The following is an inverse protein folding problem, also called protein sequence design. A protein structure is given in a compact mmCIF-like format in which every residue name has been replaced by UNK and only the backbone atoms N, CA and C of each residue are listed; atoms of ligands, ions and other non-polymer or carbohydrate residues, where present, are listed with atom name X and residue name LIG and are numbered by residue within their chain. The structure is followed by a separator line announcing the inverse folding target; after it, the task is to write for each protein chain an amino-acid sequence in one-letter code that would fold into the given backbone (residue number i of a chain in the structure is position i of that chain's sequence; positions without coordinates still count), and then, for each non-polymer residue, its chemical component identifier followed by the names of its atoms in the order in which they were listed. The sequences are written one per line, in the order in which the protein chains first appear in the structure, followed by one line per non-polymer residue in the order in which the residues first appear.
data_IF_733531240493
#
_entry.id   IF_733531240493
#
_cell.length_a   1.000
_cell.length_b   1.000
_cell.length_c   1.000
_cell.angle_alpha   90.00
_cell.angle_beta   90.00
_cell.angle_gamma   90.00
#
_symmetry.space_group_name_H-M   'P 1'
#
loop_
_entity.id
_entity.type
_entity.pdbx_description
1 polymer ?
#
# COMPACT_ATOMS: atom_id res chain seq x y z
N UNK A 1 -18.45 -1.55 14.24
CA UNK A 1 -18.72 -3.06 14.26
C UNK A 1 -17.91 -3.34 12.37
N UNK A 2 -18.11 -2.48 11.75
CA UNK A 2 -17.71 -2.83 10.01
C UNK A 2 -15.65 -2.21 10.10
N UNK A 3 -15.65 -1.06 11.39
CA UNK A 3 -14.40 -0.98 11.31
C UNK A 3 -13.51 -2.09 12.23
N UNK A 4 -13.60 -2.69 13.10
CA UNK A 4 -13.45 -4.24 13.49
C UNK A 4 -13.52 -5.38 12.73
N UNK A 5 -14.42 -5.53 12.05
CA UNK A 5 -14.23 -6.42 10.89
C UNK A 5 -13.76 -6.89 9.91
N UNK A 6 -13.36 -4.93 9.59
CA UNK A 6 -12.11 -4.91 8.83
C UNK A 6 -10.84 -4.97 8.91
N UNK A 7 -10.58 -4.58 10.83
CA UNK A 7 -9.09 -4.63 11.32
C UNK A 7 -8.73 -5.83 11.63
N UNK A 8 -9.80 -6.98 12.13
CA UNK A 8 -9.77 -8.41 12.44
C UNK A 8 -9.38 -9.17 10.68
N UNK A 9 -10.50 -8.96 9.83
CA UNK A 9 -9.45 -9.95 8.35
C UNK A 9 -8.21 -8.91 7.74
N UNK A 10 -8.35 -7.63 7.62
CA UNK A 10 -6.39 -7.51 7.57
C UNK A 10 -5.65 -8.25 8.29
N UNK A 11 -5.67 -8.57 9.68
CA UNK A 11 -4.89 -8.62 10.67
C UNK A 11 -4.83 -10.27 10.58
N UNK A 12 -5.78 -10.98 10.09
CA UNK A 12 -5.67 -12.35 9.54
C UNK A 12 -5.01 -12.50 8.53
N UNK A 13 -5.26 -11.52 7.33
CA UNK A 13 -5.13 -11.69 6.18
C UNK A 13 -3.16 -11.62 6.09
N UNK A 14 -3.21 -10.37 6.52
CA UNK A 14 -1.57 -10.04 7.04
C UNK A 14 -0.56 -10.74 7.71
N UNK A 15 -1.26 -12.37 8.83
CA UNK A 15 -0.52 -13.36 9.26
C UNK A 15 -0.32 -14.45 8.30
N UNK A 16 -1.23 -14.62 7.79
CA UNK A 16 -1.60 -15.77 6.89
C UNK A 16 -0.50 -15.70 5.80
N UNK A 17 -0.82 -14.57 4.93
CA UNK A 17 0.01 -14.13 4.12
C UNK A 17 1.80 -13.43 4.16
N UNK A 18 1.82 -13.24 5.33
CA UNK A 18 3.37 -12.77 6.09
C UNK A 18 4.71 -13.45 5.26
N UNK A 19 4.07 -14.99 5.01
CA UNK A 19 5.73 -15.75 4.78
C UNK A 19 6.19 -14.86 3.33
N UNK A 20 4.66 -14.72 2.59
CA UNK A 20 4.71 -14.48 1.16
C UNK A 20 5.24 -12.94 0.90
N UNK A 21 5.14 -12.09 2.26
CA UNK A 21 5.43 -10.61 2.28
C UNK A 21 6.74 -10.69 2.57
N UNK A 22 7.21 -11.22 3.32
CA UNK A 22 9.02 -11.65 3.65
C UNK A 22 9.52 -11.37 2.76
N UNK A 23 9.38 -12.86 1.36
CA UNK A 23 9.91 -13.33 0.11
C UNK A 23 9.63 -12.11 -0.83
N UNK A 24 8.86 -11.09 -0.80
CA UNK A 24 9.06 -10.14 -1.92
C UNK A 24 9.56 -9.38 -1.51
N UNK A 25 9.82 -8.76 -0.01
CA UNK A 25 10.67 -7.83 0.15
C UNK A 25 11.81 -7.97 0.29
N UNK A 26 12.35 -9.36 0.43
CA UNK A 26 13.75 -9.95 0.31
C UNK A 26 14.00 -10.02 -1.34
N UNK A 27 12.95 -10.25 -2.12
CA UNK A 27 13.29 -10.65 -3.53
C UNK A 27 13.34 -9.07 -4.35
N UNK A 28 13.07 -8.16 -3.84
CA UNK A 28 12.86 -6.62 -3.33
C UNK A 28 14.43 -5.98 -3.41
N UNK A 29 14.79 -6.14 -2.52
CA UNK A 29 15.81 -5.70 -2.00
C UNK A 29 17.12 -6.50 -2.10
N UNK A 30 17.14 -7.99 -2.10
CA UNK A 30 18.28 -8.92 -2.30
C UNK A 30 18.68 -9.28 -0.88
N UNK A 31 18.46 -8.65 -0.14
CA UNK A 31 19.17 -8.82 2.02
C UNK A 31 19.86 -7.58 1.74
N UNK A 32 19.57 -6.80 1.64
CA UNK A 32 20.11 -5.03 1.62
C UNK A 32 21.52 -5.39 2.34
N UNK A 33 22.54 -5.70 1.36
CA UNK A 33 24.21 -5.96 2.12
C UNK A 33 25.29 -7.25 1.23
N UNK A 34 24.33 -8.02 0.72
CA UNK A 34 24.76 -9.26 0.27
C UNK A 34 25.88 -8.81 -0.68
N UNK A 35 25.17 -8.34 -1.73
CA UNK A 35 26.17 -7.74 -3.39
C UNK A 35 27.37 -7.20 -2.89
N UNK A 36 27.77 -6.54 -1.96
CA UNK A 36 29.07 -5.03 -1.87
C UNK A 36 29.53 -5.88 -1.03
N UNK A 37 29.53 -6.56 0.19
CA UNK A 37 30.41 -7.40 0.86
C UNK A 37 31.28 -8.39 -0.17
N UNK A 38 30.66 -8.89 -0.76
CA UNK A 38 31.55 -10.09 -1.63
C UNK A 38 32.37 -9.22 -2.76
N UNK A 39 32.07 -8.47 -3.20
CA UNK A 39 32.51 -7.77 -4.55
C UNK A 39 33.77 -6.42 -4.09
N UNK A 40 33.69 -6.25 -3.17
CA UNK A 40 34.35 -5.56 -2.26
C UNK A 40 35.80 -5.76 -1.68
N UNK A 41 34.91 -7.43 -1.54
CA UNK A 41 36.59 -8.42 -1.03
C UNK A 41 36.70 -9.24 -2.22
N UNK A 42 36.88 -9.21 -3.41
CA UNK A 42 37.09 -10.19 -4.22
C UNK A 42 37.86 -9.40 -5.35
N UNK A 43 38.11 -7.62 -5.42
CA UNK A 43 38.50 -6.99 -6.40
C UNK A 43 38.05 -7.41 -8.12
N UNK A 44 37.44 -8.19 -8.23
CA UNK A 44 36.92 -8.64 -9.87
C UNK A 44 35.57 -7.99 -10.00
N UNK A 45 35.77 -7.61 -11.40
CA UNK A 45 34.30 -7.11 -12.14
C UNK A 45 33.53 -7.31 -11.38
N UNK A 46 32.87 -6.13 -11.75
CA UNK A 46 30.90 -6.03 -11.38
C UNK A 46 30.19 -7.32 -12.00
N UNK A 47 30.29 -8.14 -10.65
CA UNK A 47 29.38 -9.23 -11.66
C UNK A 47 28.24 -8.82 -10.97
N UNK A 48 27.11 -9.06 -11.98
CA UNK A 48 26.19 -9.01 -12.00
C UNK A 48 24.97 -9.39 -10.75
N UNK A 49 25.02 -8.81 -9.75
CA UNK A 49 24.22 -9.37 -8.91
C UNK A 49 22.67 -10.83 -8.91
N UNK A 50 23.10 -12.29 -8.25
CA UNK A 50 22.23 -12.65 -8.69
C UNK A 50 20.99 -12.62 -8.62
N UNK A 51 20.20 -12.56 -9.78
CA UNK A 51 18.41 -12.48 -9.74
C UNK A 51 17.99 -12.81 -8.64
N UNK A 52 18.07 -12.03 -7.34
CA UNK A 52 16.51 -12.86 -6.60
C UNK A 52 15.16 -12.85 -7.02
N UNK A 53 15.05 -14.17 -6.90
CA UNK A 53 14.24 -14.89 -7.67
C UNK A 53 13.29 -15.65 -6.03
N UNK A 54 11.74 -15.78 -6.49
CA UNK A 54 10.47 -16.16 -5.71
C UNK A 54 11.65 -17.14 -4.78
N UNK A 55 11.82 -18.46 -5.61
CA UNK A 55 12.27 -19.32 -4.92
C UNK A 55 13.60 -19.46 -4.37
N UNK A 56 14.64 -18.38 -4.91
CA UNK A 56 15.88 -18.23 -4.40
C UNK A 56 15.82 -17.54 -2.67
N UNK A 57 14.70 -16.87 -3.02
CA UNK A 57 14.54 -15.79 -1.53
C UNK A 57 13.42 -16.72 -0.74
N UNK A 58 12.99 -17.49 -0.82
CA UNK A 58 12.10 -18.26 -0.03
C UNK A 58 13.21 -19.50 0.83
N UNK A 59 14.18 -19.78 -0.41
CA UNK A 59 15.13 -20.88 0.05
C UNK A 59 16.45 -20.45 0.81
N UNK A 60 16.79 -19.38 0.40
CA UNK A 60 17.89 -18.36 1.52
C UNK A 60 17.47 -18.16 3.43
N UNK A 61 15.82 -17.84 2.89
CA UNK A 61 15.36 -17.31 4.14
C UNK A 61 15.04 -18.94 4.76
N UNK A 62 15.07 -19.98 4.51
CA UNK A 62 14.53 -20.73 5.04
C UNK A 62 15.74 -21.95 5.77
N UNK A 63 16.93 -21.70 5.03
CA UNK A 63 18.52 -22.23 5.07
C UNK A 63 19.46 -21.69 6.26
N UNK A 64 18.79 -20.25 6.33
CA UNK A 64 19.66 -19.44 7.04
C UNK A 64 18.92 -18.98 8.43
N UNK A 65 17.43 -19.02 8.78
CA UNK A 65 16.81 -18.18 9.36
C UNK A 65 15.50 -19.43 9.83
N UNK A 66 15.34 -20.45 9.25
CA UNK A 66 14.11 -21.47 9.11
C UNK A 66 12.72 -20.50 9.21
N UNK A 67 11.57 -21.18 10.08
CA UNK A 67 10.63 -20.71 9.63
C UNK A 67 10.44 -19.51 10.50
N UNK A 68 11.11 -18.97 11.57
CA UNK A 68 11.26 -17.58 12.22
C UNK A 68 11.48 -16.72 11.59
N UNK A 69 12.00 -16.39 10.40
CA UNK A 69 12.67 -15.57 8.87
C UNK A 69 11.59 -15.25 8.69
N UNK A 70 10.68 -15.74 7.92
CA UNK A 70 9.36 -16.07 7.42
C UNK A 70 8.19 -14.70 8.00
N UNK A 71 8.32 -14.81 9.34
CA UNK A 71 7.40 -13.97 10.11
C UNK A 71 8.17 -12.75 10.51
N UNK A 72 9.18 -12.44 10.69
CA UNK A 72 10.16 -11.46 10.82
C UNK A 72 9.26 -9.87 10.89
N UNK A 73 8.81 -8.94 11.51
CA UNK A 73 7.86 -7.89 11.22
C UNK A 73 6.87 -8.08 11.48
N UNK A 74 5.87 -9.24 11.68
CA UNK A 74 4.47 -9.23 11.76
C UNK A 74 4.26 -8.45 13.30
N UNK A 75 4.51 -8.94 13.89
CA UNK A 75 4.25 -7.78 15.17
C UNK A 75 3.80 -6.13 15.42
N UNK A 76 4.72 -5.36 13.87
CA UNK A 76 4.43 -4.26 13.84
C UNK A 76 3.41 -3.87 12.84
N UNK A 77 3.66 -5.01 11.58
CA UNK A 77 2.50 -4.80 11.17
C UNK A 77 0.69 -5.35 11.99
N UNK A 78 0.83 -5.57 12.36
CA UNK A 78 -0.28 -6.72 13.54
C UNK A 78 -1.20 -5.33 13.73
N UNK A 79 0.02 -4.52 15.08
CA UNK A 79 -0.13 -3.57 16.13
C UNK A 79 -0.91 -2.51 14.87
N UNK A 80 -0.20 -1.97 14.13
CA UNK A 80 -1.07 -0.61 13.41
C UNK A 80 -1.94 -0.98 12.42
N UNK A 81 -2.16 -2.45 12.10
CA UNK A 81 -3.30 -2.81 11.45
C UNK A 81 -4.88 -2.00 11.54
N UNK A 82 -4.92 -1.98 12.70
CA UNK A 82 -6.55 -1.48 13.44
C UNK A 82 -6.78 0.02 13.40
N UNK A 83 -5.58 0.67 13.72
CA UNK A 83 -5.42 2.28 13.99
C UNK A 83 -5.71 3.22 12.38
N UNK A 84 -4.55 2.54 11.54
CA UNK A 84 -4.37 2.51 10.38
C UNK A 84 -5.81 2.30 9.10
N UNK A 85 -6.53 1.42 9.50
CA UNK A 85 -7.63 1.03 9.00
C UNK A 85 -8.72 2.05 9.50
N UNK A 86 -8.54 2.29 10.94
CA UNK A 86 -9.49 3.62 11.27
C UNK A 86 -9.32 4.85 10.42
N UNK A 87 -8.22 5.48 10.53
CA UNK A 87 -8.10 6.58 9.96
C UNK A 87 -8.33 6.34 8.30
N UNK A 88 -8.53 5.16 7.68
CA UNK A 88 -8.38 5.42 6.57
C UNK A 88 -10.21 5.46 6.42
N UNK A 89 -10.94 4.54 6.88
CA UNK A 89 -12.22 4.62 7.11
C UNK A 89 -12.82 5.77 7.23
N UNK A 90 -12.33 6.36 8.55
CA UNK A 90 -12.76 7.71 9.08
C UNK A 90 -12.61 8.65 8.38
N UNK A 91 -11.83 8.96 7.59
CA UNK A 91 -11.38 9.78 6.36
C UNK A 91 -11.73 9.85 5.47
N UNK A 92 -12.05 8.85 4.89
CA UNK A 92 -12.67 8.50 3.49
C UNK A 92 -14.08 8.99 3.62
N UNK A 93 -15.08 8.26 4.86
CA UNK A 93 -16.24 8.36 5.10
C UNK A 93 -16.57 10.20 5.57
N UNK A 94 -15.77 10.85 5.95
CA UNK A 94 -15.77 12.31 6.25
C UNK A 94 -15.63 13.07 5.20
N UNK A 95 -14.43 12.95 3.97
CA UNK A 95 -14.39 13.43 2.83
C UNK A 95 -14.98 13.04 2.54
N UNK A 96 -15.86 11.97 1.83
CA UNK A 96 -16.77 11.63 1.14
C UNK A 96 -18.55 12.04 1.52
N UNK A 97 -18.21 12.69 2.65
CA UNK A 97 -19.53 13.14 3.48
C UNK A 97 -19.53 14.82 3.24
N UNK A 98 -18.52 15.03 3.54
CA UNK A 98 -18.32 16.64 3.47
C UNK A 98 -18.21 17.11 1.75
N UNK A 99 -17.98 16.31 0.86
CA UNK A 99 -18.24 16.40 -0.25
C UNK A 99 -19.50 16.60 -1.06
N UNK A 100 -20.47 15.25 -0.63
CA UNK A 100 -21.80 15.39 -0.92
C UNK A 100 -22.07 16.54 -0.32
N UNK A 101 -22.60 16.92 0.79
CA UNK A 101 -22.86 18.18 1.56
C UNK A 101 -22.23 19.61 1.02
N UNK A 102 -21.23 19.39 0.42
CA UNK A 102 -20.61 20.63 -0.52
C UNK A 102 -21.43 20.48 -1.30
N UNK A 103 -22.05 19.63 -2.40
CA UNK A 103 -22.20 19.69 -4.05
C UNK A 103 -23.82 19.84 -3.69
N UNK A 104 -24.48 19.14 -2.59
CA UNK A 104 -25.78 19.75 -2.94
C UNK A 104 -26.00 20.75 -2.27
N UNK A 105 -24.88 21.62 -1.13
CA UNK A 105 -25.26 22.90 -1.11
C UNK A 105 -25.58 23.60 -2.41
N UNK A 106 -25.12 23.12 -3.38
CA UNK A 106 -25.07 23.61 -5.24
C UNK A 106 -26.59 23.97 -5.26
N UNK A 107 -27.48 23.17 -5.82
CA UNK A 107 -28.60 22.60 -5.48
C UNK A 107 -29.75 23.77 -4.46
N UNK A 108 -29.23 23.22 -3.00
CA UNK A 108 -30.10 24.00 -2.64
C UNK A 108 -30.21 25.49 -2.78
N UNK A 109 -29.18 26.47 -3.34
CA UNK A 109 -28.99 27.73 -3.59
C UNK A 109 -29.37 27.88 -4.90
N UNK A 110 -29.55 26.91 -5.99
CA UNK A 110 -29.86 27.88 -7.49
C UNK A 110 -31.85 27.56 -7.02
N UNK A 111 -32.35 26.33 -6.06
CA UNK A 111 -33.85 26.51 -5.92
C UNK A 111 -34.08 27.68 -4.51
N UNK A 112 -33.70 28.56 -4.10
CA UNK A 112 -33.67 30.11 -2.94
C UNK A 112 -33.57 30.98 -4.87
N UNK A 113 -32.82 30.79 -5.59
CA UNK A 113 -32.61 31.77 -6.56
C UNK A 113 -34.10 32.14 -7.23
N UNK A 114 -35.32 31.51 -7.25
CA UNK A 114 -36.20 31.29 -7.96
C UNK A 114 -37.22 32.03 -7.05
N UNK A 115 -37.15 32.23 -6.09
CA UNK A 115 -37.97 33.20 -4.75
C UNK A 115 -36.93 34.67 -4.61
N UNK A 116 -37.55 35.44 -5.44
CA UNK A 116 -36.67 36.66 -5.51
C UNK A 116 -36.16 37.45 -4.20
N UNK A 117 -34.80 38.22 -4.14
CA UNK A 117 -34.21 39.23 -3.40
C UNK A 117 -33.42 39.22 -4.06
N UNK A 118 -32.66 40.48 -4.73
CA UNK A 118 -31.32 41.25 -4.87
C UNK A 118 -30.92 41.97 -3.71
N UNK A 119 -30.07 40.90 -3.03
CA UNK A 119 -29.33 41.57 -2.13
C UNK A 119 -27.30 42.53 -2.36
N UNK A 120 -26.96 43.15 -2.70
CA UNK A 120 -25.77 44.06 -3.04
C UNK A 120 -24.78 43.76 -2.35
N UNK A 121 -23.76 42.58 -2.52
CA UNK A 121 -22.34 42.26 -1.80
C UNK A 121 -22.38 41.01 -0.42
N UNK A 122 -20.98 40.34 -1.41
CA UNK A 122 -20.25 40.39 -1.81
C UNK A 122 -20.33 39.47 -3.12
N UNK A 123 -20.15 40.08 -4.67
CA UNK A 123 -20.77 39.52 -5.34
C UNK A 123 -19.69 38.30 -6.05
N UNK A 124 -18.76 38.60 -5.94
CA UNK A 124 -17.39 37.36 -6.35
C UNK A 124 -17.61 36.85 -5.94
N UNK A 125 -17.02 36.69 -4.33
CA UNK A 125 -16.30 35.26 -3.62
C UNK A 125 -17.72 34.19 -3.48
N UNK A 126 -18.89 34.88 -3.65
CA UNK A 126 -20.49 34.04 -3.51
C UNK A 126 -20.69 33.09 -5.28
N UNK A 127 -19.82 33.85 -6.20
CA UNK A 127 -20.25 33.53 -7.38
C UNK A 127 -19.19 32.36 -7.23
N UNK A 128 -17.72 32.72 -7.09
CA UNK A 128 -16.69 31.63 -7.10
C UNK A 128 -17.21 30.33 -6.10
N UNK A 129 -17.67 30.49 -5.11
CA UNK A 129 -17.97 29.07 -4.16
C UNK A 129 -19.43 28.63 -5.00
N UNK A 130 -19.93 29.37 -5.33
CA UNK A 130 -21.26 28.70 -6.45
C UNK A 130 -20.71 28.09 -7.38
N UNK A 131 -19.77 28.37 -7.91
CA UNK A 131 -18.90 27.68 -9.39
C UNK A 131 -18.28 26.27 -8.92
N UNK A 132 -17.78 26.68 -7.60
CA UNK A 132 -17.20 25.66 -6.85
C UNK A 132 -18.07 24.30 -6.07
N UNK A 133 -18.95 24.67 -5.56
CA UNK A 133 -20.36 24.08 -5.46
C UNK A 133 -21.05 23.03 -6.54
N UNK A 134 -20.74 23.80 -7.86
CA UNK A 134 -21.72 23.18 -8.77
C UNK A 134 -20.58 21.93 -9.63
N UNK A 135 -19.03 22.53 -9.90
CA UNK A 135 -18.21 21.53 -9.89
C UNK A 135 -18.11 20.63 -9.35
N UNK A 136 -18.01 20.62 -7.88
CA UNK A 136 -18.20 19.74 -7.13
C UNK A 136 -19.18 18.48 -7.29
N UNK A 137 -20.54 19.21 -7.73
CA UNK A 137 -21.47 18.51 -7.62
C UNK A 137 -21.55 17.64 -8.96
N UNK A 138 -20.92 18.23 -9.78
CA UNK A 138 -20.93 17.22 -11.31
C UNK A 138 -20.04 16.60 -11.42
N UNK A 139 -18.55 16.32 -10.55
CA UNK A 139 -17.95 15.52 -10.65
C UNK A 139 -18.06 13.82 -10.54
N UNK A 140 -17.91 13.38 -11.65
CA UNK A 140 -18.08 11.89 -11.61
C UNK A 140 -17.49 11.09 -10.14
N UNK A 141 -18.78 10.31 -10.07
CA UNK A 141 -18.33 9.28 -8.98
C UNK A 141 -17.09 8.79 -8.50
N UNK A 142 -16.18 8.09 -9.83
CA UNK A 142 -14.80 7.28 -10.06
C UNK A 142 -14.24 8.45 -9.32
N UNK A 143 -14.11 9.85 -9.88
CA UNK A 143 -12.92 10.63 -9.56
C UNK A 143 -12.93 11.15 -8.30
N UNK A 144 -14.37 11.23 -7.72
CA UNK A 144 -14.49 11.80 -6.29
C UNK A 144 -13.84 10.68 -5.23
N UNK A 145 -14.95 9.40 -5.34
CA UNK A 145 -14.00 7.97 -4.91
C UNK A 145 -12.68 8.07 -4.72
N UNK A 146 -11.59 8.03 -5.84
CA UNK A 146 -10.29 7.95 -6.11
C UNK A 146 -9.58 9.32 -5.20
N UNK A 147 -10.04 10.77 -5.43
CA UNK A 147 -9.94 11.72 -4.28
C UNK A 147 -9.79 11.65 -2.70
N UNK A 148 -11.15 10.93 -2.80
CA UNK A 148 -11.50 10.74 -1.47
C UNK A 148 -10.56 9.55 -0.54
N UNK A 149 -10.12 8.82 -1.31
CA UNK A 149 -9.11 7.36 -1.16
C UNK A 149 -8.05 8.21 -0.98
N UNK A 150 -7.18 9.32 -2.15
CA UNK A 150 -6.08 9.70 -1.78
C UNK A 150 -6.04 10.43 -0.54
N UNK A 151 -7.16 11.24 0.07
CA UNK A 151 -6.74 11.68 0.57
C UNK A 151 -6.70 11.16 2.13
N UNK A 152 -7.90 9.85 2.49
CA UNK A 152 -7.55 9.17 3.22
C UNK A 152 -6.29 8.39 3.35
N UNK A 153 -5.95 7.93 2.12
CA UNK A 153 -4.28 7.28 2.32
C UNK A 153 -3.90 8.21 3.31
N UNK A 154 -3.28 9.72 2.67
CA UNK A 154 -2.74 10.79 3.02
C UNK A 154 -2.71 10.63 4.65
N UNK A 155 -3.54 10.32 5.23
CA UNK A 155 -4.13 10.91 6.70
C UNK A 155 -3.58 9.65 7.20
N UNK A 156 -3.94 7.95 6.46
CA UNK A 156 -3.33 6.86 7.39
C UNK A 156 -2.35 6.51 7.64
N UNK A 157 -1.28 7.06 6.12
CA UNK A 157 0.32 6.41 6.21
C UNK A 157 0.73 7.26 7.08
N UNK A 158 0.22 8.49 7.91
CA UNK A 158 0.92 8.87 9.58
C UNK A 158 0.71 7.43 10.38
N UNK A 159 0.47 6.75 10.45
CA UNK A 159 0.15 5.44 10.76
C UNK A 159 1.61 4.47 9.75
N UNK A 160 0.48 4.18 8.77
CA UNK A 160 1.54 3.05 8.56
C UNK A 160 2.67 3.19 7.56
N UNK A 161 3.21 4.27 7.07
CA UNK A 161 4.55 4.10 6.96
C UNK A 161 5.39 4.25 7.64
N UNK A 162 5.64 4.55 9.45
CA UNK A 162 6.75 3.70 10.53
C UNK A 162 6.44 2.56 10.30
N UNK A 163 5.33 1.95 10.30
CA UNK A 163 4.98 0.93 10.59
C UNK A 163 6.04 -0.12 8.89
N UNK A 164 5.33 0.20 7.87
CA UNK A 164 5.81 -0.38 7.18
C UNK A 164 7.44 -0.19 6.38
N UNK A 165 8.07 1.02 7.32
CA UNK A 165 9.80 0.90 7.24
C UNK A 165 10.26 0.21 8.42
N UNK A 166 9.58 0.07 9.66
CA UNK A 166 9.95 -0.78 10.31
C UNK A 166 9.81 -2.19 9.99
N UNK A 167 8.63 -2.61 9.21
CA UNK A 167 8.54 -4.19 8.71
C UNK A 167 9.69 -4.46 7.63
N UNK A 168 9.78 -3.37 6.47
CA UNK A 168 10.51 -4.34 5.25
C UNK A 168 12.43 -3.95 6.03
N UNK A 169 12.25 -3.20 7.15
CA UNK A 169 13.81 -3.38 7.55
C UNK A 169 14.27 -4.20 8.12
N UNK A 170 13.18 -5.12 9.06
CA UNK A 170 13.12 -6.29 9.66
C UNK A 170 13.13 -7.47 8.46
N UNK A 171 12.37 -7.44 7.64
CA UNK A 171 12.14 -8.33 6.64
C UNK A 171 13.66 -8.34 5.52
N UNK A 172 14.01 -7.18 5.41
CA UNK A 172 15.36 -7.26 4.31
C UNK A 172 16.80 -7.15 5.26
N UNK A 173 16.47 -7.53 6.35
CA UNK A 173 17.77 -7.58 7.53
C UNK A 173 18.87 -8.97 6.93
N UNK A 174 20.29 -8.29 6.57
CA UNK A 174 20.95 -9.21 5.83
C UNK A 174 20.80 -10.79 7.27
N UNK A 175 21.28 -11.55 7.10
CA UNK A 175 21.43 -13.06 8.12
C UNK A 175 22.95 -12.49 8.65
N UNK A 176 23.58 -11.96 8.19
CA UNK A 176 25.37 -11.62 8.68
C UNK A 176 24.93 -10.41 9.79
N UNK A 177 24.02 -10.01 9.82
CA UNK A 177 23.58 -8.62 10.64
C UNK A 177 22.91 -9.06 11.91
N UNK A 178 22.00 -10.19 11.97
CA UNK A 178 20.39 -10.75 13.18
C UNK A 178 20.23 -10.05 14.18
N UNK A 179 21.84 -9.55 14.55
CA UNK A 179 21.63 -8.82 15.83
C UNK A 179 21.28 -7.23 15.69
N UNK A 180 20.99 -6.93 14.28
CA UNK A 180 20.84 -5.45 14.19
C UNK A 180 19.16 -4.83 15.08
N UNK A 181 18.56 -5.77 13.96
CA UNK A 181 16.96 -5.77 14.91
C UNK A 181 16.24 -6.85 15.89
N UNK A 182 16.34 -6.82 16.80
CA UNK A 182 15.85 -7.95 17.72
C UNK A 182 14.70 -8.51 17.78
N UNK A 183 13.50 -6.77 17.30
CA UNK A 183 12.16 -7.42 17.42
C UNK A 183 11.50 -6.28 16.43
N UNK A 184 10.00 -5.91 16.46
CA UNK A 184 9.54 -5.21 15.84
C UNK A 184 9.56 -3.46 16.69
N UNK A 185 9.68 -3.64 18.13
CA UNK A 185 9.66 -2.74 18.74
C UNK A 185 11.05 -2.23 18.44
N UNK A 186 11.64 -2.87 19.21
CA UNK A 186 13.01 -2.65 18.50
C UNK A 186 13.87 -1.49 17.30
N UNK A 187 13.35 -2.30 16.53
CA UNK A 187 13.25 -1.79 15.22
C UNK A 187 12.98 -0.06 15.33
N UNK A 188 11.96 -0.18 15.66
CA UNK A 188 11.10 1.20 15.76
C UNK A 188 12.07 2.36 16.55
N UNK A 189 12.60 1.76 17.92
CA UNK A 189 13.02 1.73 18.49
C UNK A 189 14.38 3.06 17.95
N UNK A 190 15.04 1.75 17.38
CA UNK A 190 16.07 1.98 16.39
C UNK A 190 16.15 2.94 15.95
N UNK A 191 15.54 2.85 14.62
CA UNK A 191 15.07 3.91 13.36
C UNK A 191 14.72 5.25 14.12
N UNK A 192 13.73 5.59 15.36
CA UNK A 192 13.48 6.97 15.68
C UNK A 192 15.10 7.19 16.57
N UNK A 193 15.75 6.45 17.47
CA UNK A 193 17.16 7.18 17.90
C UNK A 193 18.24 7.13 16.87
N UNK A 194 18.26 7.01 15.61
CA UNK A 194 19.99 7.00 15.20
C UNK A 194 18.91 7.75 13.90
N UNK A 195 18.13 7.59 13.17
CA UNK A 195 17.59 8.47 11.96
C UNK A 195 16.02 9.09 12.13
N UNK A 196 16.15 9.55 13.74
CA UNK A 196 14.82 10.46 13.87
C UNK A 196 13.17 10.28 12.60
N UNK A 197 12.67 11.25 13.02
CA UNK A 197 11.22 11.11 12.54
C UNK A 197 11.48 10.60 11.05
N UNK A 198 12.95 11.33 10.41
CA UNK A 198 12.81 11.21 8.78
C UNK A 198 12.64 10.04 8.46
N UNK A 199 13.57 9.43 9.61
CA UNK A 199 14.09 7.91 9.07
C UNK A 199 12.87 7.17 8.92
N UNK A 200 11.50 7.05 9.73
CA UNK A 200 10.46 6.42 10.38
C UNK A 200 9.38 6.75 9.48
N UNK A 201 9.50 7.72 8.42
CA UNK A 201 8.56 8.29 7.45
C UNK A 201 9.58 7.95 6.18
N UNK A 202 10.64 7.33 6.17
CA UNK A 202 10.80 7.47 4.93
C UNK A 202 10.57 7.10 3.63
N UNK A 203 10.41 7.33 2.92
CA UNK A 203 9.65 6.84 1.63
C UNK A 203 7.67 7.27 1.66
N UNK A 204 7.76 8.06 2.42
CA UNK A 204 6.11 8.60 2.33
C UNK A 204 5.58 9.00 1.29
N UNK A 205 6.44 10.20 0.84
CA UNK A 205 5.97 10.76 -0.81
C UNK A 205 6.16 9.22 -1.52
N UNK A 206 7.02 8.68 -1.73
CA UNK A 206 7.44 7.56 -2.43
C UNK A 206 5.61 6.45 -2.44
N UNK A 207 5.21 6.35 -1.39
CA UNK A 207 3.84 5.26 -0.78
C UNK A 207 2.79 6.05 -1.22
N UNK A 208 2.62 7.65 -1.20
CA UNK A 208 1.56 8.25 -2.22
C UNK A 208 1.75 8.09 -3.47
N UNK A 209 2.81 8.63 -4.29
CA UNK A 209 2.86 8.48 -5.68
C UNK A 209 2.65 6.92 -6.31
N UNK A 210 2.63 6.11 -5.41
CA UNK A 210 2.54 4.50 -6.02
C UNK A 210 1.06 4.53 -5.76
N UNK A 211 0.54 4.78 -4.27
CA UNK A 211 -0.93 4.81 -4.53
C UNK A 211 -1.84 4.56 -5.40
N UNK A 212 -1.72 6.10 -5.96
CA UNK A 212 -2.62 6.57 -6.68
C UNK A 212 -2.83 5.82 -8.48
N UNK A 213 -1.50 4.99 -8.97
CA UNK A 213 -1.59 4.36 -10.51
C UNK A 213 -2.14 3.12 -9.95
N UNK A 214 -1.64 2.48 -9.08
CA UNK A 214 -2.26 1.38 -8.61
C UNK A 214 -3.57 1.12 -8.52
N UNK A 215 -4.02 2.39 -7.33
CA UNK A 215 -5.44 2.34 -7.48
C UNK A 215 -6.39 2.34 -8.33
N UNK A 216 -5.99 3.37 -9.43
CA UNK A 216 -6.46 3.35 -10.79
C UNK A 216 -6.15 2.65 -11.70
N UNK A 217 -5.19 1.46 -11.99
CA UNK A 217 -5.20 0.53 -12.99
C UNK A 217 -5.99 -0.76 -12.06
N UNK A 218 -6.04 -0.55 -10.91
CA UNK A 218 -6.91 -1.75 -9.57
C UNK A 218 -8.17 -1.55 -10.17
N UNK A 219 -8.46 -0.53 -9.65
CA UNK A 219 -10.35 -0.41 -10.01
C UNK A 219 -10.50 -0.47 -11.63
N UNK A 220 -10.00 -0.01 -12.46
CA UNK A 220 -10.54 -0.43 -14.10
C UNK A 220 -10.70 -1.91 -14.24
N UNK A 221 -9.58 -2.98 -13.75
CA UNK A 221 -9.37 -4.12 -14.03
C UNK A 221 -10.50 -5.17 -13.25
N UNK A 222 -10.87 -4.43 -11.93
CA UNK A 222 -11.51 -4.96 -11.19
C UNK A 222 -13.31 -4.78 -11.83
N UNK A 223 -13.45 -3.29 -12.14
CA UNK A 223 -14.82 -3.81 -13.51
C UNK A 223 -14.83 -4.33 -13.98
N UNK A 224 -13.85 -4.49 -14.97
CA UNK A 224 -13.60 -5.22 -16.13
C UNK A 224 -13.51 -6.83 -15.83
N UNK A 225 -13.21 -7.01 -14.90
CA UNK A 225 -13.07 -8.36 -14.71
C UNK A 225 -14.29 -9.19 -13.87
N UNK A 226 -14.95 -7.93 -13.17
CA UNK A 226 -16.03 -8.32 -12.66
C UNK A 226 -17.62 -8.75 -13.57
N UNK A 227 -17.46 -7.78 -14.61
CA UNK A 227 -18.39 -7.39 -16.01
C UNK A 227 -18.57 -8.91 -16.16
N UNK A 228 -17.24 -9.10 -16.60
CA UNK A 228 -16.87 -10.82 -17.38
C UNK A 228 -17.61 -11.97 -16.01
N UNK A 229 -16.60 -11.71 -15.30
CA UNK A 229 -17.54 -12.62 -14.24
C UNK A 229 -18.51 -12.81 -14.17
N UNK A 230 -19.82 -11.84 -13.42
CA UNK A 230 -20.95 -11.72 -13.47
C UNK A 230 -21.44 -12.26 -14.84
N UNK A 231 -21.32 -12.20 -15.69
CA UNK A 231 -21.52 -12.30 -16.95
C UNK A 231 -21.78 -13.65 -16.85
N UNK A 232 -20.71 -14.78 -16.77
CA UNK A 232 -20.15 -16.00 -16.88
C UNK A 232 -21.17 -16.94 -15.81
N UNK A 233 -21.05 -16.61 -14.83
CA UNK A 233 -21.88 -17.10 -13.61
C UNK A 233 -22.92 -16.31 -13.31
N UNK A 234 -23.60 -15.84 -14.58
CA UNK A 234 -25.45 -15.36 -13.99
C UNK A 234 -25.25 -14.52 -12.61
N UNK A 235 -24.26 -14.46 -12.08
CA UNK A 235 -24.48 -13.18 -10.72
C UNK A 235 -25.13 -11.62 -11.17
N UNK A 236 -25.56 -11.57 -10.00
CA UNK A 236 -25.94 -9.75 -10.20
C UNK A 236 -24.99 -9.17 -10.23
N UNK A 237 -24.67 -7.91 -11.00
CA UNK A 237 -24.06 -6.98 -10.64
C UNK A 237 -23.30 -6.38 -9.87
N UNK A 238 -22.23 -6.80 -9.18
CA UNK A 238 -21.85 -6.40 -7.65
C UNK A 238 -21.65 -4.88 -7.46
N UNK A 239 -22.12 -4.92 -6.48
CA UNK A 239 -21.88 -3.22 -5.73
C UNK A 239 -20.31 -2.46 -5.99
N UNK A 240 -19.88 -1.86 -6.33
CA UNK A 240 -18.81 -1.26 -6.52
C UNK A 240 -17.79 -0.83 -5.57
N UNK A 241 -16.64 -1.36 -4.97
CA UNK A 241 -15.48 -1.72 -4.25
C UNK A 241 -15.19 -0.39 -3.50
N UNK A 242 -15.36 0.63 -3.95
CA UNK A 242 -14.95 1.97 -3.29
C UNK A 242 -16.69 2.91 -3.70
N UNK A 243 -17.27 2.91 -2.79
CA UNK A 243 -18.58 3.99 -2.32
C UNK A 243 -18.69 3.58 -1.04
N UNK A 244 -18.82 4.44 0.17
CA UNK A 244 -19.66 4.10 0.98
C UNK A 244 -20.87 3.22 1.03
N UNK A 245 -20.98 2.15 1.32
CA UNK A 245 -22.66 1.66 1.23
C UNK A 245 -23.70 2.35 2.27
N UNK A 246 -24.03 3.14 1.64
CA UNK A 246 -25.32 3.80 1.56
C UNK A 246 -26.39 2.71 2.24
N UNK A 247 -26.42 3.16 3.21
CA UNK A 247 -27.28 2.02 4.74
C UNK A 247 -28.35 1.21 4.45
N UNK A 248 -28.88 1.76 3.46
CA UNK A 248 -29.74 0.91 2.40
C UNK A 248 -29.84 0.23 1.22
N UNK A 249 -29.00 -0.35 1.27
CA UNK A 249 -29.02 -1.93 0.17
C UNK A 249 -28.73 -2.48 0.79
N UNK A 250 -29.86 -3.13 0.89
CA UNK A 250 -29.90 -4.44 2.06
C UNK A 250 -29.42 -5.53 1.86
N UNK A 251 -29.09 -6.43 3.17
CA UNK A 251 -28.49 -7.76 3.50
C UNK A 251 -28.92 -9.19 1.68
N UNK A 252 -28.22 -8.25 1.14
CA UNK A 252 -27.31 -9.94 -0.17
C UNK A 252 -27.23 -10.72 0.71
N UNK A 253 -27.90 -11.49 0.62
CA UNK A 253 -27.31 -13.06 0.95
C UNK A 253 -26.30 -13.42 0.32
N UNK A 254 -25.34 -14.29 1.31
CA UNK A 254 -24.48 -14.62 0.49
C UNK A 254 -24.29 -15.82 -0.39
N UNK A 255 -23.94 -15.12 -1.66
CA UNK A 255 -24.15 -16.18 -2.51
C UNK A 255 -22.74 -16.19 -3.06
N UNK A 256 -22.22 -17.60 -3.26
CA UNK A 256 -21.33 -18.40 -3.83
C UNK A 256 -20.48 -18.06 -5.01
N UNK A 257 -21.56 -17.54 -5.72
CA UNK A 257 -21.33 -17.14 -6.64
C UNK A 257 -20.50 -15.62 -6.79
N UNK A 258 -21.57 -14.63 -5.78
CA UNK A 258 -20.99 -13.36 -5.50
C UNK A 258 -19.49 -13.48 -5.03
N UNK A 259 -19.44 -13.99 -4.29
CA UNK A 259 -17.87 -14.26 -3.11
C UNK A 259 -16.80 -14.58 -4.60
N UNK A 260 -17.26 -15.65 -5.53
CA UNK A 260 -16.08 -16.31 -6.37
C UNK A 260 -16.10 -15.00 -7.30
N UNK A 261 -16.96 -14.56 -7.89
CA UNK A 261 -16.71 -13.06 -8.84
C UNK A 261 -16.03 -12.35 -8.48
N UNK A 262 -15.96 -11.78 -6.82
CA UNK A 262 -15.53 -10.96 -6.18
C UNK A 262 -13.72 -11.11 -6.32
N UNK A 263 -13.54 -12.39 -5.80
CA UNK A 263 -11.86 -13.24 -5.80
C UNK A 263 -11.69 -13.19 -6.67
N UNK A 264 -12.16 -13.32 -7.56
CA UNK A 264 -11.68 -13.88 -9.24
C UNK A 264 -11.44 -12.18 -9.82
N UNK A 265 -12.25 -11.06 -9.63
CA UNK A 265 -12.15 -9.98 -10.32
C UNK A 265 -10.91 -9.32 -9.30
N UNK A 266 -11.06 -9.40 -7.56
CA UNK A 266 -10.26 -8.68 -6.80
C UNK A 266 -8.63 -9.15 -7.24
N UNK A 267 -8.47 -10.63 -7.65
CA UNK A 267 -7.45 -11.19 -8.30
C UNK A 267 -6.55 -10.75 -9.38
N UNK A 268 -7.73 -10.96 -10.42
CA UNK A 268 -7.25 -10.20 -11.70
C UNK A 268 -7.04 -8.76 -11.83
N UNK A 269 -7.56 -7.78 -10.90
CA UNK A 269 -6.95 -6.56 -11.04
C UNK A 269 -5.98 -6.34 -9.81
N UNK A 270 -5.51 -6.89 -9.20
CA UNK A 270 -4.03 -7.19 -8.18
C UNK A 270 -2.89 -7.58 -9.11
N UNK A 271 -3.22 -8.27 -10.53
CA UNK A 271 -2.27 -9.03 -10.74
C UNK A 271 -1.69 -7.97 -11.55
N UNK A 272 -2.99 -7.45 -12.36
CA UNK A 272 -2.30 -6.68 -13.64
C UNK A 272 -2.13 -4.99 -12.84
N UNK A 273 -2.58 -4.70 -12.09
CA UNK A 273 -2.61 -3.65 -11.03
C UNK A 273 -0.98 -4.03 -10.68
N UNK A 274 -0.05 -4.92 -10.18
CA UNK A 274 0.97 -5.26 -9.47
C UNK A 274 1.57 -5.06 -10.65
N UNK A 275 1.50 -5.68 -11.80
CA UNK A 275 2.55 -5.92 -13.00
C UNK A 275 2.55 -4.31 -13.53
N UNK A 276 2.02 -3.69 -13.72
CA UNK A 276 2.04 -2.24 -13.98
C UNK A 276 2.78 -1.16 -13.35
N UNK A 277 2.20 -1.76 -11.56
CA UNK A 277 3.05 -0.63 -10.63
C UNK A 277 4.11 -1.11 -10.23
N UNK A 278 4.87 -2.29 -10.96
CA UNK A 278 5.87 -3.06 -10.43
C UNK A 278 7.14 -2.02 -9.93
N UNK A 279 7.40 -1.01 -10.85
CA UNK A 279 8.37 -0.22 -10.79
C UNK A 279 8.56 0.94 -9.71
N UNK A 280 7.12 1.03 -9.06
CA UNK A 280 6.81 1.96 -8.06
C UNK A 280 7.22 1.73 -6.64
N UNK A 281 6.60 0.05 -6.59
CA UNK A 281 6.58 -0.41 -5.48
C UNK A 281 8.31 -1.11 -5.28
N UNK A 282 8.77 -1.34 -6.12
CA UNK A 282 10.14 -1.81 -5.86
C UNK A 282 11.00 -0.28 -5.56
N UNK A 283 10.66 0.34 -6.06
CA UNK A 283 11.86 1.37 -5.75
C UNK A 283 11.33 1.83 -3.94
N UNK A 284 9.76 2.20 -4.12
CA UNK A 284 9.51 2.69 -2.83
C UNK A 284 9.99 1.75 -1.62
N UNK A 285 9.72 0.19 -1.51
CA UNK A 285 10.46 -0.76 -0.69
C UNK A 285 11.88 -0.43 -0.31
N UNK A 286 12.92 -0.06 -1.59
CA UNK A 286 14.28 0.36 -1.43
C UNK A 286 14.54 1.26 -1.00
N UNK A 287 13.49 2.26 -0.93
CA UNK A 287 13.89 3.44 -0.26
C UNK A 287 13.48 3.20 1.13
N UNK A 288 12.63 3.04 1.50
CA UNK A 288 12.13 2.30 3.14
C UNK A 288 13.20 1.93 3.65
N UNK A 289 13.91 0.74 3.03
CA UNK A 289 15.37 -0.02 3.33
C UNK A 289 16.44 0.69 3.58
N UNK A 290 16.33 1.28 2.84
CA UNK A 290 17.49 2.53 2.73
C UNK A 290 18.07 3.24 4.07
N UNK A 291 18.81 3.29 4.67
CA UNK A 291 19.33 3.54 6.34
C UNK A 291 19.94 4.67 6.02
N UNK A 292 20.21 5.95 6.62
CA UNK A 292 21.16 6.75 7.10
C UNK A 292 22.26 5.78 7.74
N UNK A 293 23.39 6.00 6.84
CA UNK A 293 24.65 4.88 7.12
C UNK A 293 24.76 5.78 8.56
N UNK A 294 24.69 4.47 9.34
CA UNK A 294 24.82 4.71 10.65
C UNK A 294 26.54 5.05 10.98
N UNK A 295 26.63 6.70 11.08
CA UNK A 295 28.05 6.73 11.68
C UNK A 295 28.89 5.80 12.82
N UNK A 296 29.12 4.65 12.40
CA UNK A 296 29.80 4.32 13.92
C UNK A 296 31.50 4.61 13.56
N UNK A 297 31.21 5.85 14.01
CA UNK A 297 32.52 5.97 14.76
C UNK A 297 33.04 5.12 15.71
N UNK A 298 32.75 4.18 16.16
CA UNK A 298 33.27 3.12 17.33
C UNK A 298 33.99 2.15 17.16
N UNK A 299 33.93 1.30 15.55
CA UNK A 299 34.62 0.46 15.90
C UNK A 299 35.56 0.24 14.63
N UNK A 300 37.36 0.69 14.61
CA UNK A 300 37.95 0.56 13.47
C UNK A 300 37.99 -0.29 12.61
N UNK A 301 36.87 -0.37 12.16
CA UNK A 301 37.39 -1.19 10.75
C UNK A 301 36.53 -0.58 9.43
N UNK A 302 36.84 -0.15 8.77
CA UNK A 302 36.25 0.59 7.26
C UNK A 302 34.82 -0.56 6.47
N UNK A 303 33.80 -0.58 7.73
CA UNK A 303 32.67 -1.13 7.18
C UNK A 303 32.22 -0.53 6.00
N UNK A 304 32.26 -1.02 4.60
CA UNK A 304 31.57 -0.56 3.48
C UNK A 304 30.75 -0.97 3.47
N UNK A 305 29.67 0.56 3.49
CA UNK A 305 28.36 0.87 3.23
C UNK A 305 27.74 -0.15 2.76
N UNK A 306 27.11 -1.14 3.55
CA UNK A 306 26.29 -2.04 3.93
C UNK A 306 25.25 -2.08 2.88
N UNK A 307 24.32 -0.76 2.83
CA UNK A 307 23.54 -0.58 1.91
C UNK A 307 23.75 0.56 0.85
N UNK A 308 23.83 0.33 -0.37
CA UNK A 308 24.10 0.92 -1.58
C UNK A 308 22.92 1.73 -2.32
N UNK A 309 21.54 1.79 -1.86
CA UNK A 309 20.55 2.59 -2.69
C UNK A 309 20.27 4.06 -1.86
N UNK A 310 21.09 4.96 -2.62
CA UNK A 310 20.65 6.11 -2.76
C UNK A 310 19.94 6.96 -3.18
N UNK A 311 18.51 6.77 -3.02
CA UNK A 311 17.19 7.46 -3.85
C UNK A 311 16.78 8.79 -2.97
N UNK A 312 17.09 10.20 -3.48
CA UNK A 312 16.13 11.12 -2.53
C UNK A 312 14.79 11.68 -3.39
N UNK A 313 14.36 10.74 -3.99
CA UNK A 313 12.74 10.44 -4.01
C UNK A 313 12.43 9.29 -5.88
N UNK A 314 11.24 9.28 -5.66
CA UNK A 314 10.59 8.19 -6.49
C UNK A 314 11.57 8.10 -7.72
N UNK A 315 11.82 9.35 -8.43
CA UNK A 315 11.77 9.58 -10.07
C UNK A 315 13.61 9.49 -9.91
N UNK A 316 14.28 9.68 -8.83
CA UNK A 316 15.56 9.76 -9.01
C UNK A 316 15.91 8.12 -8.97
N UNK A 317 15.14 7.20 -7.99
CA UNK A 317 14.75 6.15 -7.91
C UNK A 317 15.02 5.22 -8.62
N UNK A 318 13.73 5.91 -9.77
CA UNK A 318 13.19 4.68 -10.82
C UNK A 318 14.76 5.03 -12.12
N UNK A 319 14.67 6.40 -12.47
CA UNK A 319 15.86 6.33 -13.34
C UNK A 319 17.74 5.97 -12.80
N UNK A 320 17.45 6.05 -11.19
CA UNK A 320 19.14 4.98 -11.28
C UNK A 320 18.79 3.54 -11.18
N UNK A 321 17.92 3.22 -10.80
CA UNK A 321 17.66 1.59 -10.97
C UNK A 321 17.62 1.18 -12.73
N UNK A 322 16.95 2.22 -13.37
CA UNK A 322 16.75 1.96 -15.02
C UNK A 322 18.68 2.00 -15.80
N UNK A 323 19.47 3.00 -15.30
CA UNK A 323 20.41 2.80 -15.14
C UNK A 323 21.60 2.16 -15.16
N UNK A 324 21.51 1.58 -13.77
CA UNK A 324 22.38 1.10 -12.98
C UNK A 324 22.32 -0.62 -13.30
N UNK A 325 21.18 -1.13 -13.02
CA UNK A 325 20.50 -2.68 -13.52
C UNK A 325 20.01 -3.22 -14.63
N UNK A 326 19.63 -1.37 -15.17
CA UNK A 326 18.62 -1.69 -16.55
C UNK A 326 17.16 -1.66 -16.14
N UNK A 327 16.15 -1.59 -17.38
CA UNK A 327 15.23 -1.06 -17.41
C UNK A 327 14.43 -2.63 -17.30
N UNK A 328 14.61 -3.60 -17.47
CA UNK A 328 14.04 -4.73 -17.26
C UNK A 328 14.23 -5.40 -15.57
N UNK A 329 15.02 -4.54 -14.69
CA UNK A 329 15.07 -4.71 -13.36
C UNK A 329 14.23 -4.04 -12.58
N UNK A 330 13.53 -2.98 -13.29
CA UNK A 330 12.08 -2.59 -12.74
C UNK A 330 10.84 -3.38 -12.56
N UNK A 331 11.00 -4.87 -13.23
CA UNK A 331 9.93 -5.75 -12.64
C UNK A 331 10.56 -6.71 -12.30
N UNK A 332 11.78 -6.72 -11.65
CA UNK A 332 12.27 -8.06 -10.74
C UNK A 332 11.21 -8.14 -9.33
N UNK A 333 11.22 -9.13 -9.01
CA UNK A 333 10.37 -9.56 -7.88
C UNK A 333 8.54 -9.61 -8.00
N UNK A 334 8.36 -8.61 -9.61
CA UNK A 334 6.68 -8.89 -9.72
C UNK A 334 6.34 -10.09 -9.30
N UNK A 335 6.74 -11.55 -9.76
CA UNK A 335 5.87 -12.45 -9.48
C UNK A 335 5.92 -13.05 -7.73
N UNK A 336 6.72 -12.39 -6.91
CA UNK A 336 6.78 -12.50 -5.23
C UNK A 336 5.44 -11.53 -5.13
N UNK A 337 5.76 -10.31 -5.61
CA UNK A 337 4.69 -9.19 -5.48
C UNK A 337 3.12 -10.18 -5.55
N UNK A 338 2.87 -10.70 -6.62
CA UNK A 338 1.63 -11.61 -7.09
C UNK A 338 1.21 -12.43 -5.95
N UNK A 339 2.31 -12.99 -6.21
CA UNK A 339 2.20 -14.49 -4.99
C UNK A 339 1.71 -13.94 -4.02
N UNK A 340 2.26 -12.52 -2.82
CA UNK A 340 1.35 -12.06 -2.17
C UNK A 340 0.39 -11.43 -2.33
N UNK A 341 0.69 -10.14 -3.09
CA UNK A 341 -1.12 -9.78 -3.29
C UNK A 341 -1.90 -10.12 -3.60
N UNK A 342 -2.28 -11.79 -4.40
CA UNK A 342 -3.76 -11.92 -4.76
C UNK A 342 -3.80 -12.52 -3.24
N UNK A 343 -3.34 -14.03 -2.73
CA UNK A 343 -4.04 -14.31 -1.69
C UNK A 343 -4.15 -13.48 -0.92
N UNK A 344 -3.60 -12.62 -0.38
CA UNK A 344 -4.10 -11.25 0.76
C UNK A 344 -5.56 -10.83 0.82
N UNK A 345 -5.63 -10.22 -0.50
CA UNK A 345 -6.73 -9.26 -0.85
C UNK A 345 -7.80 -10.66 -0.92
N UNK A 346 -7.67 -12.01 -1.17
CA UNK A 346 -9.20 -12.96 -0.91
C UNK A 346 -8.94 -13.36 0.27
N UNK A 347 -8.17 -13.66 1.09
CA UNK A 347 -8.34 -13.84 2.50
C UNK A 347 -8.89 -12.43 3.38
N UNK A 348 -8.53 -11.28 3.14
CA UNK A 348 -9.20 -9.89 3.39
C UNK A 348 -10.61 -9.99 3.52
N UNK A 349 -10.89 -10.42 2.10
CA UNK A 349 -12.23 -10.39 1.82
C UNK A 349 -13.26 -11.56 2.63
N UNK A 350 -12.79 -12.51 2.19
CA UNK A 350 -13.33 -13.51 2.44
C UNK A 350 -13.93 -13.52 4.36
N UNK A 351 -12.58 -13.19 5.06
CA UNK A 351 -12.86 -13.06 6.52
C UNK A 351 -14.34 -11.84 6.57
N UNK A 352 -13.73 -10.62 5.82
CA UNK A 352 -14.77 -9.33 6.20
C UNK A 352 -15.69 -9.98 5.90
N UNK A 353 -16.33 -10.19 5.15
CA UNK A 353 -17.67 -11.22 4.85
C UNK A 353 -18.17 -12.08 5.85
N UNK A 354 -17.08 -13.10 5.84
CA UNK A 354 -17.29 -14.43 7.68
C UNK A 354 -17.61 -13.53 8.87
N UNK A 355 -16.90 -12.36 9.16
CA UNK A 355 -17.49 -11.67 10.23
C UNK A 355 -18.65 -10.99 10.44
N UNK A 356 -18.52 -10.31 8.71
CA UNK A 356 -19.93 -9.67 8.89
C UNK A 356 -21.22 -10.59 9.09
N UNK A 357 -21.72 -11.48 8.76
CA UNK A 357 -22.31 -12.53 8.48
C UNK A 357 -22.60 -12.66 9.68
N UNK A 358 -21.53 -12.83 11.04
CA UNK A 358 -21.91 -13.59 11.64
C UNK A 358 -21.92 -12.99 13.07
N UNK A 359 -21.90 -11.42 13.06
CA UNK A 359 -21.90 -10.22 14.09
C UNK A 359 -22.95 -9.34 13.31
N UNK A 360 -23.84 -9.62 12.25
CA UNK A 360 -24.79 -8.72 12.62
C UNK A 360 -25.82 -10.06 12.42
#
# INVERSE_FOLDING_TARGET
MEVVCSALAGITARLLCHPLDTIKAVTFTGFAGEHLVSAAAAGSARQAAPRASFLHSARSIWVREGVAGFYRGVGVAAVGSAPGVALYLGTYNRCSTAWKRFGDGAAGAAGLSETGERSSGPGMMNAALQSLRGAAAATPPSVRFFLCGLAAETVSCIVWVPIDVAKERLQSQPPSLAARYTGSLDALHRIFAHEGVRGLYKGYASTLASFGPFSAVYFVFYEYFTSVLAGLYGAPAPVPMQGGRNGSSETELFSSAAFVVALGAGAGGNVVASLLTNPLELVKTRMQVQRAVLHQSSVGASTPALFSYHYRGLWEGLRTLAREEGIRALWRGVGSRIAYTAPNAAITMGFFELLRSRLT
#
